data_IF_777804954228
#
_entry.id   IF_777804954228
#
_cell.length_a   1.000
_cell.length_b   1.000
_cell.length_c   1.000
_cell.angle_alpha   90.00
_cell.angle_beta   90.00
_cell.angle_gamma   90.00
#
_symmetry.space_group_name_H-M   'P 1'
#
loop_
_entity.id
_entity.type
_entity.pdbx_description
1 polymer ?
#
# COMPACT_ATOMS: atom_id res chain seq x y z
N UNK A 1 21.92 11.81 -50.51
CA UNK A 1 21.58 12.69 -49.08
C UNK A 1 20.39 11.33 -48.10
N UNK A 2 20.98 10.34 -47.65
CA UNK A 2 20.25 9.18 -47.14
C UNK A 2 19.43 9.64 -45.94
N UNK A 3 18.00 9.55 -45.88
CA UNK A 3 16.90 9.03 -45.18
C UNK A 3 17.38 9.10 -43.61
N UNK A 4 16.54 10.31 -43.27
CA UNK A 4 16.34 10.67 -42.13
C UNK A 4 15.06 10.51 -41.34
N UNK A 5 14.65 9.65 -41.91
CA UNK A 5 13.20 9.45 -42.06
C UNK A 5 13.08 7.93 -40.91
N UNK A 6 13.97 7.00 -40.90
CA UNK A 6 14.13 5.94 -39.63
C UNK A 6 15.00 6.29 -38.15
N UNK A 7 15.42 7.68 -37.82
CA UNK A 7 16.22 7.76 -36.89
C UNK A 7 14.72 8.49 -35.60
N UNK A 8 13.77 9.01 -36.46
CA UNK A 8 13.45 9.37 -35.94
C UNK A 8 12.05 8.54 -35.11
N UNK A 9 11.86 7.40 -36.47
CA UNK A 9 11.04 6.12 -35.67
C UNK A 9 11.35 5.15 -34.78
N UNK A 10 12.40 5.22 -34.57
CA UNK A 10 13.75 4.29 -33.78
C UNK A 10 13.49 5.39 -32.00
N UNK A 11 14.03 6.85 -32.22
CA UNK A 11 13.82 7.15 -31.01
C UNK A 11 12.40 7.14 -30.49
N UNK A 12 11.33 7.84 -31.23
CA UNK A 12 10.01 7.47 -30.89
C UNK A 12 9.60 6.67 -30.17
N UNK A 13 10.20 5.01 -30.94
CA UNK A 13 10.03 4.02 -30.35
C UNK A 13 10.76 3.40 -28.84
N UNK A 14 12.11 4.03 -28.82
CA UNK A 14 12.61 3.99 -27.68
C UNK A 14 11.86 4.75 -26.21
N UNK A 15 11.71 6.02 -26.73
CA UNK A 15 10.40 6.61 -25.69
C UNK A 15 9.02 5.89 -25.24
N UNK A 16 8.58 5.51 -26.16
CA UNK A 16 7.49 4.51 -25.67
C UNK A 16 7.72 3.83 -25.12
N UNK A 17 8.92 2.83 -25.01
CA UNK A 17 9.31 1.86 -24.26
C UNK A 17 9.70 2.37 -22.71
N UNK A 18 10.22 3.20 -22.82
CA UNK A 18 10.44 3.79 -21.17
C UNK A 18 9.23 4.22 -20.58
N UNK A 19 8.07 4.45 -20.81
CA UNK A 19 6.66 4.54 -20.58
C UNK A 19 5.85 3.66 -19.56
N UNK A 20 6.78 2.68 -19.98
CA UNK A 20 5.89 0.98 -19.11
C UNK A 20 6.70 0.99 -18.17
N UNK A 21 6.02 0.61 -16.89
CA UNK A 21 6.41 -0.50 -15.94
C UNK A 21 7.31 0.36 -14.84
N UNK A 22 7.08 1.40 -14.17
CA UNK A 22 6.71 1.71 -12.69
C UNK A 22 5.41 0.84 -12.13
N UNK A 23 6.00 -0.79 -12.39
CA UNK A 23 5.38 -1.40 -11.12
C UNK A 23 5.65 -1.22 -10.08
N UNK A 24 4.89 -0.26 -9.45
CA UNK A 24 4.55 -0.09 -8.04
C UNK A 24 4.21 -1.88 -7.89
N UNK A 25 5.37 -2.57 -7.49
CA UNK A 25 5.21 -4.14 -6.97
C UNK A 25 4.02 -3.75 -5.66
N UNK A 26 3.12 -4.72 -6.35
CA UNK A 26 1.38 -3.93 -5.67
C UNK A 26 1.96 -5.20 -4.64
N UNK A 27 1.78 -4.01 -3.58
CA UNK A 27 2.44 -4.58 -1.74
C UNK A 27 0.72 -4.28 -1.22
N UNK A 28 0.35 -5.07 -0.23
CA UNK A 28 -0.86 -5.06 0.23
C UNK A 28 -0.34 -3.61 1.26
N UNK A 29 -1.37 -3.20 0.89
CA UNK A 29 -1.63 -1.84 1.64
C UNK A 29 -3.22 -1.73 2.56
N UNK A 30 -2.89 -0.80 4.43
CA UNK A 30 -3.63 -0.38 4.80
C UNK A 30 -3.84 1.03 4.57
N UNK A 31 -4.55 1.51 4.56
CA UNK A 31 -5.28 2.72 4.72
C UNK A 31 -6.08 2.96 6.23
N UNK A 32 -5.56 3.60 6.93
CA UNK A 32 -6.20 4.21 8.09
C UNK A 32 -6.89 5.57 7.83
N UNK A 33 -8.42 5.65 8.92
CA UNK A 33 -9.20 7.23 8.45
C UNK A 33 -8.99 7.48 10.19
N UNK A 34 -8.61 8.96 9.94
CA UNK A 34 -8.62 9.75 11.33
C UNK A 34 -9.83 10.05 12.07
N UNK A 35 -11.30 9.45 11.26
CA UNK A 35 -12.70 9.83 11.65
C UNK A 35 -13.33 8.43 11.60
N UNK A 36 -14.11 8.25 12.49
CA UNK A 36 -15.31 7.01 12.21
C UNK A 36 -16.05 6.99 10.65
N UNK A 37 -16.50 5.67 10.39
CA UNK A 37 -17.35 6.43 9.16
C UNK A 37 -16.20 5.96 7.97
N UNK A 38 -14.98 5.76 8.13
CA UNK A 38 -14.05 5.98 6.98
C UNK A 38 -13.83 7.25 6.65
N UNK A 39 -13.56 8.64 7.33
CA UNK A 39 -14.03 9.45 7.21
C UNK A 39 -12.50 10.80 7.60
N UNK A 40 -12.80 11.98 6.90
CA UNK A 40 -11.68 12.79 7.38
C UNK A 40 -10.41 12.60 6.54
N UNK A 41 -8.79 12.94 7.31
CA UNK A 41 -7.94 12.73 6.95
C UNK A 41 -7.09 11.07 7.48
N UNK A 42 -6.38 10.67 5.89
CA UNK A 42 -6.20 9.61 5.77
C UNK A 42 -4.60 8.98 5.85
N UNK A 43 -4.05 8.05 6.13
CA UNK A 43 -3.19 7.43 5.96
C UNK A 43 -2.63 6.33 5.34
N UNK A 44 -1.83 5.89 4.71
CA UNK A 44 -1.56 4.71 4.05
C UNK A 44 -0.13 4.14 4.00
N UNK A 45 -0.03 3.17 4.40
CA UNK A 45 0.97 2.21 4.31
C UNK A 45 0.89 1.08 3.66
N UNK A 46 2.00 0.49 3.08
CA UNK A 46 2.45 -0.20 1.85
C UNK A 46 3.94 -1.06 1.72
N UNK A 47 4.84 -0.66 3.09
CA UNK A 47 5.83 -0.88 3.41
C UNK A 47 5.71 -1.69 4.23
N UNK A 48 6.51 -3.06 3.87
CA UNK A 48 7.35 -4.52 4.27
C UNK A 48 7.52 -4.32 5.90
N UNK A 49 7.36 -5.06 7.05
CA UNK A 49 7.62 -5.29 8.54
C UNK A 49 6.91 -4.01 8.70
N UNK A 50 7.37 -3.56 10.08
CA UNK A 50 6.09 -2.88 11.35
C UNK A 50 6.49 -1.35 10.87
N UNK A 51 5.11 -1.32 11.15
CA UNK A 51 4.85 0.45 10.89
C UNK A 51 3.68 0.34 12.52
N UNK A 52 4.12 2.25 12.68
CA UNK A 52 2.97 2.58 13.74
C UNK A 52 1.85 2.98 13.00
N UNK A 53 0.78 2.88 13.51
CA UNK A 53 -0.78 3.75 13.14
C UNK A 53 -0.92 5.04 13.87
N UNK A 54 -1.05 6.41 12.64
CA UNK A 54 -1.37 7.35 12.97
C UNK A 54 -2.71 7.30 13.37
N UNK A 55 -3.57 6.65 12.93
CA UNK A 55 -5.45 6.93 12.65
C UNK A 55 -5.94 5.71 13.38
N UNK A 56 -6.48 5.85 13.99
CA UNK A 56 -7.64 4.50 14.34
C UNK A 56 -9.15 4.63 14.01
N UNK A 57 -9.86 5.62 13.27
CA UNK A 57 -11.39 5.47 13.24
C UNK A 57 -11.87 4.46 12.25
N UNK A 58 -11.10 3.77 11.75
CA UNK A 58 -11.71 2.91 10.83
C UNK A 58 -9.97 2.63 10.14
N UNK A 59 -10.37 1.16 9.01
CA UNK A 59 -9.39 0.90 7.59
C UNK A 59 -10.02 0.25 6.37
N UNK A 60 -9.12 0.61 5.47
CA UNK A 60 -9.54 -0.06 4.43
C UNK A 60 -8.00 -1.01 3.73
N UNK A 61 -7.98 -2.25 3.91
CA UNK A 61 -6.72 -3.03 3.65
C UNK A 61 -6.91 -3.84 2.19
N UNK A 62 -5.97 -3.40 0.98
CA UNK A 62 -6.18 -3.73 -0.28
C UNK A 62 -4.85 -4.84 -0.40
N UNK A 63 -5.57 -5.86 -0.50
CA UNK A 63 -4.31 -7.20 -0.49
C UNK A 63 -4.37 -7.59 -2.19
N UNK A 64 -2.74 -7.70 -2.36
CA UNK A 64 -1.95 -8.40 -3.46
C UNK A 64 -0.90 -8.75 -3.00
N UNK A 65 -1.22 -10.03 -2.12
CA UNK A 65 -0.67 -10.84 -1.90
C UNK A 65 0.25 -11.14 -0.60
N UNK A 66 0.38 -10.04 0.16
CA UNK A 66 1.05 -10.43 1.43
C UNK A 66 -0.11 -9.61 2.55
N UNK A 67 0.12 -10.82 3.48
CA UNK A 67 -0.81 -10.52 4.37
C UNK A 67 -0.32 -9.51 6.05
N UNK A 68 -0.88 -9.28 6.51
CA UNK A 68 -0.54 -7.93 7.45
C UNK A 68 -1.21 -8.72 8.90
N UNK A 69 -0.16 -8.40 9.80
CA UNK A 69 -0.34 -8.89 11.60
C UNK A 69 -0.60 -7.97 11.97
N UNK A 70 -1.87 -7.27 12.36
CA UNK A 70 -1.93 -6.35 13.43
C UNK A 70 -2.00 -6.29 15.33
N UNK A 71 -1.63 -5.03 16.06
CA UNK A 71 -1.17 -5.48 17.02
C UNK A 71 -1.75 -4.11 17.84
N UNK A 72 -1.86 -4.56 19.01
CA UNK A 72 -2.60 -3.53 19.92
C UNK A 72 -1.32 -2.80 20.58
N UNK A 73 -0.70 -2.53 20.72
CA UNK A 73 0.57 -2.02 21.17
C UNK A 73 1.47 -1.50 20.32
N UNK A 74 2.28 -0.28 20.40
CA UNK A 74 3.23 0.05 19.33
C UNK A 74 4.72 -0.90 18.85
N UNK A 75 5.26 -0.82 17.41
CA UNK A 75 6.59 -1.12 17.23
C UNK A 75 6.44 -2.97 16.96
N UNK A 76 5.10 -3.44 17.07
CA UNK A 76 4.26 -4.79 16.93
C UNK A 76 5.25 -5.56 17.90
N UNK A 77 4.92 -5.25 19.13
CA UNK A 77 5.43 -5.41 19.96
C UNK A 77 4.49 -6.17 21.01
N UNK A 78 4.93 -7.81 21.35
CA UNK A 78 4.37 -8.60 21.66
C UNK A 78 3.68 -9.77 20.61
N UNK A 79 2.07 -10.04 21.37
CA UNK A 79 1.31 -10.97 20.68
C UNK A 79 0.55 -10.36 19.39
N UNK A 80 0.63 -10.47 18.33
CA UNK A 80 -0.25 -10.22 17.25
C UNK A 80 -1.89 -10.17 18.12
N UNK A 81 -2.72 -9.42 17.17
CA UNK A 81 -4.06 -10.10 17.73
C UNK A 81 -5.03 -10.11 16.55
N UNK A 82 -4.51 -9.98 15.68
CA UNK A 82 -5.06 -10.23 14.03
C UNK A 82 -4.62 -10.45 13.21
N UNK A 83 -4.83 -10.61 11.89
CA UNK A 83 -3.97 -10.98 10.59
C UNK A 83 -5.27 -10.88 9.63
N UNK A 84 -5.17 -9.93 8.43
CA UNK A 84 -5.50 -9.72 7.15
C UNK A 84 -5.15 -10.43 6.00
N UNK A 85 -6.05 -11.08 5.86
CA UNK A 85 -4.89 -12.26 4.89
C UNK A 85 -5.80 -12.08 3.22
N UNK A 86 -6.78 -10.73 3.17
CA UNK A 86 -7.58 -10.46 1.98
C UNK A 86 -8.01 -9.39 2.16
N UNK A 87 -8.37 -8.67 1.07
CA UNK A 87 -8.95 -7.37 1.34
C UNK A 87 -10.30 -7.61 2.24
N UNK A 88 -10.38 -5.65 2.96
CA UNK A 88 -11.09 -5.88 4.68
C UNK A 88 -11.19 -4.23 4.38
N UNK A 89 -12.48 -4.26 4.92
CA UNK A 89 -12.30 -2.50 5.16
C UNK A 89 -13.82 -2.60 6.50
N UNK A 90 -13.38 -1.99 7.01
CA UNK A 90 -14.38 -1.12 8.70
C UNK A 90 -13.76 0.21 8.83
N UNK A 91 -15.35 0.80 8.71
CA UNK A 91 -15.52 1.76 9.34
C UNK A 91 -15.88 2.58 10.56
N UNK A 92 -15.95 1.28 12.04
CA UNK A 92 -15.49 1.59 12.93
C UNK A 92 -14.15 1.75 13.55
N UNK A 93 -14.31 2.26 14.86
CA UNK A 93 -12.62 2.13 15.73
C UNK A 93 -11.98 0.92 15.50
N UNK A 94 -10.91 1.19 15.82
CA UNK A 94 -9.50 -0.22 15.57
C UNK A 94 -8.92 0.28 16.88
N UNK A 95 -8.88 -0.85 17.69
CA UNK A 95 -7.76 -1.13 19.22
C UNK A 95 -6.25 -0.97 18.43
N UNK A 96 -6.25 -1.41 17.32
CA UNK A 96 -4.68 -1.68 16.45
C UNK A 96 -3.77 0.07 16.65
N UNK A 97 -2.68 -0.67 17.29
CA UNK A 97 -0.91 0.61 17.53
C UNK A 97 -0.28 0.37 16.21
N UNK A 98 -0.27 -0.58 15.60
CA UNK A 98 1.11 -1.17 14.37
C UNK A 98 0.37 -2.66 13.92
N UNK A 99 1.21 -2.22 12.63
CA UNK A 99 0.91 -3.35 11.47
C UNK A 99 2.22 -3.80 11.15
N UNK A 100 2.61 -5.08 11.12
CA UNK A 100 3.52 -5.24 10.31
C UNK A 100 2.76 -6.26 8.79
N UNK A 101 3.40 -5.87 7.91
CA UNK A 101 3.31 -6.32 6.38
C UNK A 101 4.15 -7.56 6.02
N UNK A 102 3.61 -8.80 6.12
CA UNK A 102 4.58 -9.96 5.91
C UNK A 102 5.03 -9.68 4.26
N UNK A 103 5.65 -9.17 3.94
CA UNK A 103 6.85 -9.70 2.80
C UNK A 103 7.87 -10.13 3.51
#
# INVERSE_FOLDING_TARGET
MASGKNSLYVLFMALVLMAVVSELASASSLRVYRLQGCSGETQTYSRCGCTNLLYMGGYQFTYTGQTARMYNTGNCLGSGVFTLTGNARMCSPIGWRSINIQC
#
